data_IF_278756546854
#
_entry.id   IF_278756546854
#
_cell.length_a   1.000
_cell.length_b   1.000
_cell.length_c   1.000
_cell.angle_alpha   90.00
_cell.angle_beta   90.00
_cell.angle_gamma   90.00
#
_symmetry.space_group_name_H-M   'P 1'
#
loop_
_entity.id
_entity.type
_entity.pdbx_description
1 polymer ?
#
# COMPACT_ATOMS: atom_id res chain seq x y z
N UNK A 1 28.94 1.93 -25.42
CA UNK A 1 27.65 2.30 -25.14
C UNK A 1 27.32 3.17 -24.43
N UNK A 2 28.21 3.32 -23.28
CA UNK A 2 27.52 4.80 -22.15
C UNK A 2 28.27 6.17 -23.25
N UNK A 3 29.65 6.14 -23.59
CA UNK A 3 29.57 6.97 -24.58
C UNK A 3 28.48 7.62 -25.49
N UNK A 4 28.12 6.74 -26.21
CA UNK A 4 27.04 6.81 -27.40
C UNK A 4 25.83 7.53 -26.40
N UNK A 5 25.48 7.28 -25.21
CA UNK A 5 24.38 7.74 -24.54
C UNK A 5 24.68 9.46 -23.73
N UNK A 6 25.95 9.36 -23.23
CA UNK A 6 26.19 10.89 -23.18
C UNK A 6 26.31 11.82 -24.08
N UNK A 7 26.87 11.06 -25.28
CA UNK A 7 26.91 12.03 -26.67
C UNK A 7 25.69 12.65 -27.01
N UNK A 8 24.83 11.39 -26.99
CA UNK A 8 23.14 11.77 -27.24
C UNK A 8 22.89 12.84 -26.20
N UNK A 9 22.69 12.63 -25.13
CA UNK A 9 22.60 13.64 -24.04
C UNK A 9 22.68 14.61 -24.34
N UNK A 10 23.82 15.43 -24.56
CA UNK A 10 24.58 16.54 -24.51
C UNK A 10 24.22 17.10 -26.34
N UNK A 11 23.97 16.37 -26.90
CA UNK A 11 23.36 16.58 -28.69
C UNK A 11 21.88 16.91 -28.58
N UNK A 12 21.39 16.43 -27.78
CA UNK A 12 20.01 16.59 -27.29
C UNK A 12 19.56 17.64 -26.00
N UNK A 13 20.75 18.17 -25.52
CA UNK A 13 20.60 19.35 -23.91
C UNK A 13 19.13 19.69 -23.98
N UNK A 14 18.50 20.43 -24.60
CA UNK A 14 17.30 20.76 -24.92
C UNK A 14 16.27 19.92 -24.08
N UNK A 15 16.10 19.02 -24.88
CA UNK A 15 15.26 18.13 -24.88
C UNK A 15 15.05 17.27 -23.46
N UNK A 16 16.80 16.67 -22.98
CA UNK A 16 16.91 16.21 -21.53
C UNK A 16 16.86 17.68 -20.59
N UNK A 17 16.88 18.79 -20.50
CA UNK A 17 16.47 19.57 -19.86
C UNK A 17 14.86 20.03 -19.65
N UNK A 18 14.31 19.95 -20.75
CA UNK A 18 12.94 19.69 -20.66
C UNK A 18 12.63 17.89 -20.16
N UNK A 19 13.04 17.37 -20.03
CA UNK A 19 12.65 16.11 -19.32
C UNK A 19 12.83 16.20 -18.48
N UNK A 20 13.99 16.90 -17.56
CA UNK A 20 14.42 16.72 -15.62
C UNK A 20 13.74 17.52 -15.41
N UNK A 21 12.83 19.28 -16.61
CA UNK A 21 11.95 19.92 -15.66
C UNK A 21 10.61 19.02 -15.04
N UNK A 22 10.21 18.67 -16.12
CA UNK A 22 8.93 18.09 -16.25
C UNK A 22 8.79 16.91 -15.12
N UNK A 23 9.91 16.29 -15.13
CA UNK A 23 10.16 15.37 -13.88
C UNK A 23 10.20 15.68 -12.65
N UNK A 24 11.24 16.86 -12.51
CA UNK A 24 11.43 17.86 -11.31
C UNK A 24 9.80 18.48 -10.84
N UNK A 25 9.26 18.52 -11.78
CA UNK A 25 7.58 19.20 -11.66
C UNK A 25 6.69 18.01 -11.10
N UNK A 26 6.45 16.95 -11.90
CA UNK A 26 6.09 15.43 -11.53
C UNK A 26 6.23 15.11 -9.72
N UNK A 27 7.96 14.99 -10.03
CA UNK A 27 8.41 14.92 -8.17
C UNK A 27 7.76 15.87 -7.64
N UNK A 28 7.97 17.29 -7.53
CA UNK A 28 7.32 18.45 -6.19
C UNK A 28 5.30 17.83 -6.33
N UNK A 29 4.83 17.84 -7.38
CA UNK A 29 3.49 17.34 -7.40
C UNK A 29 3.17 16.39 -6.79
N UNK A 30 3.71 15.30 -6.40
CA UNK A 30 3.67 13.64 -6.32
C UNK A 30 4.15 14.06 -4.27
N UNK A 31 5.65 15.22 -4.29
CA UNK A 31 6.17 15.13 -2.81
C UNK A 31 5.15 15.63 -1.91
N UNK A 32 4.12 16.63 -2.28
CA UNK A 32 2.68 17.66 -2.11
C UNK A 32 1.46 16.59 -1.62
N UNK A 33 1.13 15.39 -2.41
CA UNK A 33 0.26 14.70 -2.18
C UNK A 33 0.68 13.76 -1.49
N UNK A 34 2.10 13.48 -1.50
CA UNK A 34 2.24 12.06 -0.11
C UNK A 34 1.97 12.22 0.90
N UNK A 35 0.65 11.15 1.64
CA UNK A 35 0.51 11.04 2.66
C UNK A 35 1.20 10.55 3.59
N UNK A 36 1.48 11.74 4.64
CA UNK A 36 2.70 11.93 5.70
C UNK A 36 1.77 10.41 7.00
N UNK A 37 2.15 9.73 7.19
CA UNK A 37 2.23 9.03 8.84
C UNK A 37 2.98 9.47 10.02
N UNK A 38 2.91 9.73 10.74
CA UNK A 38 3.77 9.73 11.99
C UNK A 38 4.07 8.32 11.88
N UNK A 39 3.54 7.09 11.86
CA UNK A 39 4.53 6.04 12.21
C UNK A 39 4.46 5.22 11.25
N UNK A 40 5.46 3.79 11.70
CA UNK A 40 4.38 3.12 10.41
C UNK A 40 3.45 1.85 10.94
N UNK A 41 2.82 1.98 9.97
CA UNK A 41 1.68 0.87 10.46
C UNK A 41 2.37 -0.77 11.15
N UNK A 42 2.23 -0.91 12.08
CA UNK A 42 2.53 -1.89 12.53
C UNK A 42 1.72 -2.74 13.25
N UNK A 43 0.35 -2.63 12.59
CA UNK A 43 -0.92 -3.46 13.16
C UNK A 43 -1.16 -4.79 12.40
N UNK A 44 -0.84 -5.95 12.98
CA UNK A 44 -1.30 -7.07 12.01
C UNK A 44 -2.85 -6.98 11.34
N UNK A 45 -2.45 -7.87 9.99
CA UNK A 45 -3.82 -8.19 9.45
C UNK A 45 -4.39 -9.27 10.16
N UNK A 46 -5.53 -8.42 10.47
CA UNK A 46 -6.53 -9.14 11.41
C UNK A 46 -7.88 -9.09 10.75
N UNK A 47 -8.70 -10.32 10.66
CA UNK A 47 -10.22 -10.48 9.90
C UNK A 47 -11.32 -10.67 10.73
N UNK A 48 -11.99 -10.20 11.52
CA UNK A 48 -13.22 -10.46 12.73
C UNK A 48 -14.36 -10.82 11.74
N UNK A 49 -14.58 -11.95 12.72
CA UNK A 49 -15.59 -12.71 12.54
C UNK A 49 -16.76 -12.61 13.78
N UNK A 50 -17.88 -11.65 13.46
CA UNK A 50 -18.91 -11.38 14.26
C UNK A 50 -20.09 -12.40 14.13
N UNK A 51 -20.67 -13.12 14.60
CA UNK A 51 -21.75 -14.14 14.91
C UNK A 51 -22.79 -13.98 15.89
N UNK A 52 -24.23 -13.07 15.41
CA UNK A 52 -25.32 -13.14 16.62
C UNK A 52 -25.40 -14.10 16.85
N UNK A 53 -25.69 -14.61 18.36
CA UNK A 53 -26.48 -15.92 18.70
C UNK A 53 -27.36 -15.86 19.84
N UNK A 54 -28.93 -15.24 19.60
CA UNK A 54 -29.60 -15.04 20.34
C UNK A 54 -30.24 -16.60 20.89
N UNK A 55 -30.46 -16.49 21.95
CA UNK A 55 -31.23 -17.49 22.75
C UNK A 55 -30.17 -18.83 22.92
N UNK A 56 -28.81 -18.76 22.79
CA UNK A 56 -27.96 -19.66 23.08
C UNK A 56 -27.26 -19.30 24.28
N UNK A 57 -26.80 -20.67 24.98
CA UNK A 57 -26.55 -20.22 26.46
C UNK A 57 -24.76 -20.39 25.53
N UNK A 58 -23.57 -19.77 26.73
CA UNK A 58 -22.34 -19.32 26.07
C UNK A 58 -21.84 -20.60 25.78
N UNK A 59 -21.77 -22.03 26.03
CA UNK A 59 -20.97 -23.28 25.91
C UNK A 59 -21.78 -23.38 24.50
N UNK A 60 -23.16 -23.28 24.28
CA UNK A 60 -24.23 -23.73 22.79
C UNK A 60 -23.60 -22.83 22.06
N UNK A 61 -23.28 -21.47 22.28
CA UNK A 61 -22.65 -20.59 20.98
C UNK A 61 -21.12 -20.86 20.91
N UNK A 62 -20.31 -21.36 21.82
CA UNK A 62 -18.78 -21.54 21.66
C UNK A 62 -18.91 -23.47 20.26
N UNK A 63 -19.62 -24.23 20.99
CA UNK A 63 -19.28 -25.31 20.46
C UNK A 63 -20.04 -25.80 19.32
N UNK A 64 -21.20 -24.95 18.90
CA UNK A 64 -22.20 -24.87 17.68
C UNK A 64 -21.72 -23.72 16.53
N UNK A 65 -20.97 -22.61 17.26
CA UNK A 65 -20.65 -21.36 16.13
C UNK A 65 -18.86 -21.71 16.54
N UNK A 66 -18.83 -21.14 17.19
CA UNK A 66 -17.08 -20.49 17.19
C UNK A 66 -16.13 -21.62 17.19
N UNK A 67 -16.51 -22.74 17.77
CA UNK A 67 -15.67 -23.96 17.30
C UNK A 67 -15.44 -24.41 16.10
N UNK A 68 -16.24 -25.09 15.51
CA UNK A 68 -16.57 -24.63 13.88
C UNK A 68 -15.98 -23.78 13.14
N UNK A 69 -16.34 -22.25 13.15
CA UNK A 69 -15.84 -21.57 12.74
C UNK A 69 -14.34 -21.36 12.42
N UNK A 70 -13.60 -21.97 13.64
CA UNK A 70 -12.30 -21.49 13.96
C UNK A 70 -11.33 -22.72 13.60
N UNK A 71 -12.32 -24.16 13.42
CA UNK A 71 -11.94 -25.62 12.54
C UNK A 71 -12.07 -25.47 11.11
N UNK A 72 -12.63 -24.13 10.82
CA UNK A 72 -12.48 -24.14 9.04
C UNK A 72 -11.99 -23.04 8.76
N UNK A 73 -11.29 -22.67 9.39
CA UNK A 73 -9.85 -21.17 9.14
C UNK A 73 -9.11 -22.13 8.91
#
# INVERSE_FOLDING_TARGET
MFERIIRFAIEQRIVVMIAVLIMAGIGIYSYQKLPIDAVPDITNVQVQINTAAPGYSPLETEQRITFPVETAM
#
